data_IF_458173238367
#
_entry.id   IF_458173238367
#
_cell.length_a   1.000
_cell.length_b   1.000
_cell.length_c   1.000
_cell.angle_alpha   90.00
_cell.angle_beta   90.00
_cell.angle_gamma   90.00
#
_symmetry.space_group_name_H-M   'P 1'
#
loop_
_entity.id
_entity.type
_entity.pdbx_description
1 polymer ?
#
# COMPACT_ATOMS: atom_id res chain seq x y z
N UNK A 1 -40.02 29.01 -17.93
CA UNK A 1 -40.34 29.76 -16.63
C UNK A 1 -41.35 28.72 -16.00
N UNK A 2 -40.61 27.55 -15.05
CA UNK A 2 -41.70 27.03 -14.05
C UNK A 2 -41.71 27.41 -12.64
N UNK A 3 -42.24 28.18 -12.04
CA UNK A 3 -42.50 28.88 -10.68
C UNK A 3 -43.37 27.20 -10.74
N UNK A 4 -42.45 26.57 -9.36
CA UNK A 4 -43.23 25.92 -8.64
C UNK A 4 -42.19 25.34 -6.64
N UNK A 5 -41.99 26.24 -6.64
CA UNK A 5 -41.64 26.58 -5.00
C UNK A 5 -42.47 26.16 -4.31
N UNK A 6 -42.76 24.65 -4.37
CA UNK A 6 -43.96 23.87 -2.82
C UNK A 6 -42.20 23.87 -1.72
N UNK A 7 -42.68 24.52 -0.72
CA UNK A 7 -41.75 24.55 0.74
C UNK A 7 -41.96 23.26 1.22
N UNK A 8 -41.95 22.25 0.62
CA UNK A 8 -42.00 21.29 1.36
C UNK A 8 -41.43 20.89 2.43
N UNK A 9 -41.89 21.09 4.02
CA UNK A 9 -41.33 20.60 4.93
C UNK A 9 -41.33 19.19 5.64
N UNK A 10 -40.11 18.69 5.24
CA UNK A 10 -40.42 16.94 5.49
C UNK A 10 -40.75 16.43 6.77
N UNK A 11 -42.26 15.87 6.49
CA UNK A 11 -42.89 14.96 7.40
C UNK A 11 -42.24 15.67 9.28
N UNK A 12 -41.53 17.35 9.17
CA UNK A 12 -41.98 17.81 10.02
C UNK A 12 -42.88 18.10 11.22
N UNK A 13 -42.62 18.16 12.80
CA UNK A 13 -43.44 18.54 13.69
C UNK A 13 -43.66 19.95 12.92
N UNK A 14 -45.33 21.12 14.05
CA UNK A 14 -45.06 21.93 14.37
C UNK A 14 -44.13 22.61 14.34
N UNK A 15 -43.52 24.23 13.78
CA UNK A 15 -42.58 25.15 14.51
C UNK A 15 -42.21 25.27 15.74
N UNK A 16 -43.38 25.05 16.46
CA UNK A 16 -43.49 25.39 18.34
C UNK A 16 -42.80 24.20 18.68
N UNK A 17 -43.74 22.75 18.10
CA UNK A 17 -42.59 21.67 18.93
C UNK A 17 -41.35 21.75 18.45
N UNK A 18 -40.60 21.74 17.13
CA UNK A 18 -39.21 21.94 16.84
C UNK A 18 -38.71 22.93 17.69
N UNK A 19 -39.44 24.15 17.70
CA UNK A 19 -38.31 24.78 19.09
C UNK A 19 -38.25 24.55 20.16
N UNK A 20 -38.75 23.47 20.78
CA UNK A 20 -39.59 22.92 21.95
C UNK A 20 -38.30 21.84 22.06
N UNK A 21 -37.96 21.41 20.61
CA UNK A 21 -37.32 19.96 20.31
C UNK A 21 -35.89 20.36 20.33
N UNK A 22 -35.30 21.60 19.78
CA UNK A 22 -33.71 22.19 19.74
C UNK A 22 -33.74 22.90 20.78
N UNK A 23 -34.48 23.46 21.91
CA UNK A 23 -34.24 23.92 23.54
C UNK A 23 -34.15 22.83 24.00
N UNK A 24 -34.52 21.67 24.29
CA UNK A 24 -34.24 20.48 24.82
C UNK A 24 -33.04 19.64 24.66
N UNK A 25 -32.73 19.93 23.28
CA UNK A 25 -31.35 19.21 22.72
C UNK A 25 -30.60 19.69 22.94
N UNK A 26 -30.45 21.47 22.83
CA UNK A 26 -29.15 22.15 23.00
C UNK A 26 -28.76 22.21 21.81
N UNK A 27 -29.50 21.86 20.56
CA UNK A 27 -28.81 21.96 19.18
C UNK A 27 -29.51 22.10 18.00
N UNK A 28 -29.35 21.96 17.10
CA UNK A 28 -30.52 21.94 15.81
C UNK A 28 -30.56 20.20 15.34
N UNK A 29 -32.13 20.20 15.71
CA UNK A 29 -32.47 18.90 15.47
C UNK A 29 -31.96 18.72 13.81
N UNK A 30 -31.38 17.52 13.30
CA UNK A 30 -30.98 16.66 12.22
C UNK A 30 -31.96 15.85 12.01
N UNK A 31 -33.17 15.56 10.86
CA UNK A 31 -33.45 14.55 10.84
C UNK A 31 -32.88 13.17 10.35
N UNK A 32 -33.08 12.06 11.17
CA UNK A 32 -31.85 10.73 10.73
C UNK A 32 -32.91 10.53 9.29
N UNK A 33 -34.01 10.32 8.89
CA UNK A 33 -35.16 9.99 7.79
C UNK A 33 -34.68 10.13 6.63
N UNK A 34 -34.41 9.15 5.54
CA UNK A 34 -34.31 9.28 4.21
C UNK A 34 -35.42 9.80 3.71
N UNK A 35 -35.26 11.03 3.23
CA UNK A 35 -36.28 11.60 2.15
C UNK A 35 -36.36 11.53 0.91
N UNK A 36 -37.48 11.24 -0.38
CA UNK A 36 -37.22 10.95 -1.34
C UNK A 36 -36.15 12.15 -2.54
N UNK A 37 -36.25 13.50 -1.80
CA UNK A 37 -36.22 13.95 -2.07
C UNK A 37 -34.56 14.66 -2.16
N UNK A 38 -34.10 14.48 -1.31
CA UNK A 38 -32.67 14.14 -0.43
C UNK A 38 -31.88 13.37 -0.62
N UNK A 39 -32.12 12.23 -1.34
CA UNK A 39 -31.90 10.76 -1.72
C UNK A 39 -31.97 11.08 -3.06
N UNK A 40 -30.31 10.63 -3.74
CA UNK A 40 -30.39 10.41 -5.19
C UNK A 40 -32.10 9.49 -5.82
N UNK A 41 -32.69 10.02 -6.67
CA UNK A 41 -33.55 9.12 -7.37
C UNK A 41 -33.01 7.52 -7.68
N UNK A 42 -34.20 7.04 -7.41
CA UNK A 42 -34.25 5.37 -7.66
C UNK A 42 -33.81 5.05 -8.89
N UNK A 43 -33.88 5.97 -9.67
CA UNK A 43 -33.66 5.39 -11.29
C UNK A 43 -32.65 6.13 -11.75
N UNK A 44 -31.85 5.36 -12.30
CA UNK A 44 -30.23 5.80 -12.35
C UNK A 44 -29.93 6.17 -13.97
N UNK A 45 -29.12 6.44 -14.72
CA UNK A 45 -28.97 6.94 -15.49
C UNK A 45 -28.08 5.69 -16.32
N UNK A 46 -27.71 5.11 -17.55
CA UNK A 46 -26.58 4.57 -17.87
C UNK A 46 -25.77 5.62 -17.77
N UNK A 47 -24.53 4.72 -16.94
CA UNK A 47 -22.92 5.87 -16.98
C UNK A 47 -22.76 5.99 -18.37
N UNK A 48 -21.55 6.48 -18.50
CA UNK A 48 -20.38 6.42 -19.08
C UNK A 48 -19.21 6.30 -17.98
N UNK A 49 -18.55 4.82 -17.90
CA UNK A 49 -17.82 4.48 -17.46
C UNK A 49 -16.24 5.09 -17.97
N UNK A 50 -15.29 5.77 -17.68
CA UNK A 50 -13.50 5.46 -18.24
C UNK A 50 -13.23 4.15 -18.22
N UNK A 51 -12.92 4.22 -19.71
CA UNK A 51 -12.06 2.63 -19.63
C UNK A 51 -10.85 2.83 -18.57
N UNK A 52 -10.42 1.37 -18.08
CA UNK A 52 -9.33 1.45 -17.08
C UNK A 52 -7.81 1.67 -17.93
N UNK A 53 -6.81 1.56 -17.59
CA UNK A 53 -5.59 2.21 -17.98
C UNK A 53 -4.90 1.89 -19.10
N UNK A 54 -5.69 0.29 -19.72
CA UNK A 54 -5.47 -0.44 -21.04
C UNK A 54 -6.57 -0.08 -22.00
N UNK A 55 -6.21 1.21 -22.02
CA UNK A 55 -7.75 2.23 -23.25
C UNK A 55 -6.76 1.78 -25.10
N UNK A 56 -5.83 1.53 -25.01
CA UNK A 56 -5.30 1.83 -26.59
C UNK A 56 -5.37 0.16 -27.25
N UNK A 57 -5.20 0.15 -28.53
CA UNK A 57 -5.76 -1.27 -29.50
C UNK A 57 -4.55 -2.14 -29.63
N UNK A 58 -3.55 -1.24 -29.62
CA UNK A 58 -2.27 -1.50 -29.99
C UNK A 58 -1.11 -2.19 -28.99
N UNK A 59 -0.20 -2.47 -29.42
CA UNK A 59 1.02 -3.08 -28.26
C UNK A 59 1.05 -3.37 -27.01
N UNK A 60 -0.40 -4.51 -26.70
CA UNK A 60 -1.19 -4.79 -25.09
C UNK A 60 -0.75 -6.00 -25.41
N UNK A 61 0.42 -6.93 -25.44
CA UNK A 61 0.76 -8.25 -25.03
C UNK A 61 0.64 -8.49 -23.70
N UNK A 62 -0.59 -9.74 -23.50
CA UNK A 62 -0.58 -10.03 -22.20
C UNK A 62 0.53 -10.56 -21.20
N UNK A 63 1.61 -11.41 -21.69
CA UNK A 63 2.66 -11.76 -21.16
C UNK A 63 3.40 -10.58 -20.65
N UNK A 64 3.80 -9.21 -21.07
CA UNK A 64 4.18 -7.83 -20.65
C UNK A 64 3.36 -7.42 -19.25
N UNK A 65 2.14 -8.07 -18.92
CA UNK A 65 1.51 -7.43 -17.84
C UNK A 65 1.50 -8.26 -17.05
N UNK A 66 2.06 -9.72 -17.49
CA UNK A 66 1.36 -10.46 -16.78
C UNK A 66 2.54 -10.96 -15.11
N UNK A 67 1.31 -10.25 -13.61
CA UNK A 67 2.30 -9.88 -12.57
C UNK A 67 2.48 -11.22 -11.94
N UNK A 68 1.61 -12.29 -12.39
CA UNK A 68 2.10 -13.97 -11.58
C UNK A 68 3.08 -14.38 -12.76
N UNK A 69 3.61 -13.96 -13.26
CA UNK A 69 4.96 -15.06 -13.99
C UNK A 69 5.77 -14.03 -13.70
N UNK A 70 6.03 -12.84 -13.24
CA UNK A 70 7.06 -11.89 -12.73
C UNK A 70 7.36 -12.39 -11.13
N UNK A 71 6.54 -13.26 -9.94
CA UNK A 71 6.77 -13.72 -8.84
C UNK A 71 7.71 -14.62 -9.37
N UNK A 72 8.66 -14.08 -8.38
CA UNK A 72 10.33 -15.08 -8.82
C UNK A 72 10.08 -15.96 -7.22
N UNK A 73 10.66 -17.15 -6.84
CA UNK A 73 10.69 -17.66 -6.24
C UNK A 73 11.17 -17.28 -5.17
N UNK A 74 10.75 -17.14 -3.22
CA UNK A 74 11.11 -17.62 -2.11
C UNK A 74 12.90 -17.23 -2.60
N UNK A 75 13.65 -16.03 -2.15
CA UNK A 75 15.18 -16.33 -1.52
C UNK A 75 15.19 -17.05 0.02
N UNK A 76 15.94 -17.99 0.03
CA UNK A 76 15.66 -18.49 1.36
C UNK A 76 17.18 -18.07 1.98
N UNK A 77 17.09 -17.29 2.82
CA UNK A 77 18.35 -16.32 3.40
C UNK A 77 18.65 -17.71 4.97
N UNK A 78 20.03 -17.82 4.72
CA UNK A 78 20.86 -19.09 5.41
C UNK A 78 21.10 -18.82 6.48
N UNK A 79 19.87 -18.15 7.24
CA UNK A 79 20.11 -17.95 8.94
C UNK A 79 18.97 -18.59 9.51
N UNK A 80 18.16 -19.17 9.00
CA UNK A 80 16.60 -19.76 9.77
C UNK A 80 16.79 -21.60 8.91
N UNK A 81 17.48 -22.42 8.72
CA UNK A 81 17.31 -23.44 8.53
C UNK A 81 18.12 -23.73 10.02
N UNK A 82 16.76 -23.90 10.94
CA UNK A 82 16.57 -24.64 11.77
C UNK A 82 17.13 -26.32 11.17
N UNK A 83 17.37 -27.38 11.99
CA UNK A 83 17.77 -28.49 11.68
C UNK A 83 16.68 -28.97 10.50
N UNK A 84 17.00 -29.52 9.50
CA UNK A 84 16.19 -29.80 8.53
C UNK A 84 15.25 -30.76 8.89
N UNK A 85 13.70 -30.54 8.66
CA UNK A 85 13.03 -31.33 9.17
C UNK A 85 13.22 -32.60 8.08
N UNK A 86 13.66 -33.79 8.59
CA UNK A 86 14.43 -34.55 8.20
C UNK A 86 13.33 -35.75 7.39
N UNK A 87 12.89 -35.46 6.28
CA UNK A 87 12.67 -36.89 5.49
C UNK A 87 13.65 -37.83 5.70
N UNK A 88 13.20 -39.27 5.91
CA UNK A 88 13.85 -40.63 6.95
C UNK A 88 14.44 -40.02 8.26
N UNK A 89 14.26 -41.39 9.04
CA UNK A 89 14.72 -40.91 10.32
C UNK A 89 16.05 -42.01 10.72
N UNK A 90 16.66 -42.71 9.68
CA UNK A 90 17.61 -43.33 9.08
C UNK A 90 18.70 -42.30 8.62
N UNK A 91 19.12 -41.59 8.47
CA UNK A 91 19.92 -40.52 7.73
C UNK A 91 20.39 -39.16 8.43
N UNK A 92 21.09 -39.35 9.55
CA UNK A 92 21.88 -38.06 9.79
C UNK A 92 21.78 -36.91 8.53
N UNK A 93 21.00 -36.01 8.77
CA UNK A 93 21.70 -34.75 7.45
C UNK A 93 22.88 -34.22 7.67
N UNK A 94 23.32 -34.02 7.12
CA UNK A 94 24.63 -33.30 7.40
C UNK A 94 24.30 -31.87 7.09
N UNK A 95 24.56 -30.96 8.61
CA UNK A 95 24.27 -29.56 8.51
C UNK A 95 24.89 -28.93 6.75
N UNK A 96 24.40 -28.43 6.36
CA UNK A 96 24.66 -27.84 5.17
C UNK A 96 24.17 -26.32 5.86
N UNK A 97 24.22 -26.22 6.32
CA UNK A 97 24.09 -24.30 7.47
C UNK A 97 25.02 -23.70 7.91
N UNK A 98 25.59 -22.62 7.39
CA UNK A 98 26.73 -21.83 7.21
C UNK A 98 26.53 -21.73 9.10
N UNK A 99 27.50 -21.75 9.82
CA UNK A 99 27.87 -21.91 11.51
C UNK A 99 27.66 -20.78 11.74
N UNK A 100 26.35 -20.89 12.98
CA UNK A 100 25.91 -19.18 13.52
C UNK A 100 27.32 -18.20 13.66
N UNK A 101 28.38 -18.75 14.35
CA UNK A 101 29.47 -18.05 14.73
C UNK A 101 30.03 -17.68 12.86
N UNK A 102 29.90 -17.87 12.23
CA UNK A 102 30.15 -16.76 10.77
C UNK A 102 29.43 -15.75 10.12
N UNK A 103 28.49 -15.77 10.91
CA UNK A 103 27.72 -14.52 10.73
C UNK A 103 27.64 -13.40 11.58
N UNK A 104 28.80 -12.51 11.96
CA UNK A 104 29.00 -11.78 12.62
C UNK A 104 28.17 -10.04 11.98
N UNK A 105 27.26 -9.91 12.81
CA UNK A 105 26.69 -8.54 12.45
C UNK A 105 27.33 -7.14 13.71
N UNK A 106 27.80 -6.32 12.78
CA UNK A 106 28.41 -5.38 13.65
C UNK A 106 27.41 -4.64 14.42
N UNK A 107 26.33 -4.75 14.41
CA UNK A 107 24.77 -3.80 14.59
C UNK A 107 23.49 -4.45 14.22
N UNK A 108 22.81 -4.77 14.99
CA UNK A 108 21.64 -5.52 14.61
C UNK A 108 20.93 -5.42 13.59
N UNK A 109 20.55 -5.98 12.60
CA UNK A 109 19.59 -5.47 11.33
C UNK A 109 18.10 -5.12 12.01
N UNK A 110 18.14 -3.65 11.68
CA UNK A 110 16.40 -3.09 11.85
C UNK A 110 15.67 -4.03 10.86
N UNK A 111 14.86 -4.69 10.66
CA UNK A 111 13.44 -4.73 9.65
C UNK A 111 12.96 -3.45 8.49
N UNK A 112 12.96 -2.23 8.93
CA UNK A 112 12.87 -1.26 8.19
C UNK A 112 13.23 -0.01 9.20
N UNK A 113 13.75 1.61 8.96
CA UNK A 113 13.11 2.47 9.72
C UNK A 113 12.41 2.85 10.18
N UNK A 114 12.04 3.01 11.30
CA UNK A 114 11.14 3.55 12.35
C UNK A 114 10.41 5.30 12.34
N UNK A 115 8.85 4.88 12.33
CA UNK A 115 8.23 6.10 11.12
C UNK A 115 7.52 6.72 12.67
N UNK A 116 7.98 8.37 12.87
CA UNK A 116 7.61 8.85 14.07
C UNK A 116 5.48 9.05 14.25
N UNK A 117 4.98 8.49 13.64
CA UNK A 117 3.55 8.40 14.08
C UNK A 117 3.51 6.67 14.35
N UNK A 118 4.11 6.06 13.91
CA UNK A 118 4.20 4.30 14.99
C UNK A 118 4.78 4.70 15.98
N UNK A 119 4.04 5.36 16.75
CA UNK A 119 4.24 5.68 18.24
C UNK A 119 4.52 4.26 19.22
N UNK A 120 4.84 3.25 18.37
CA UNK A 120 5.79 2.08 19.64
C UNK A 120 6.82 2.15 20.19
N UNK A 121 7.02 2.46 21.63
CA UNK A 121 8.29 2.68 22.19
C UNK A 121 8.70 1.52 22.50
N UNK A 122 8.22 0.54 21.28
CA UNK A 122 9.24 -1.07 21.30
C UNK A 122 10.90 -0.92 21.67
N UNK A 123 11.25 0.06 20.68
CA UNK A 123 12.71 -0.16 20.31
C UNK A 123 13.70 1.25 21.42
N UNK A 124 13.12 1.52 22.37
CA UNK A 124 14.46 2.27 23.59
C UNK A 124 15.41 1.65 23.81
N UNK A 125 15.36 0.57 23.56
CA UNK A 125 16.75 -0.20 24.24
C UNK A 125 17.69 -1.08 22.92
N UNK A 126 17.17 -0.24 21.84
CA UNK A 126 18.41 -0.63 20.80
C UNK A 126 19.79 0.00 21.03
N UNK A 127 21.35 -0.70 21.99
CA UNK A 127 21.99 0.01 22.04
C UNK A 127 22.49 1.52 20.91
N UNK A 128 23.01 2.44 20.81
CA UNK A 128 23.12 3.54 19.86
C UNK A 128 24.67 3.22 18.80
N UNK A 129 23.94 2.36 18.33
CA UNK A 129 25.19 1.80 17.18
C UNK A 129 25.78 3.72 16.87
N UNK A 130 26.82 3.79 17.02
CA UNK A 130 27.56 4.89 16.33
C UNK A 130 26.87 5.54 15.23
N UNK A 131 26.50 6.70 15.20
CA UNK A 131 26.12 7.16 13.30
C UNK A 131 27.24 6.68 12.15
N UNK A 132 26.74 6.27 11.12
CA UNK A 132 27.96 5.86 10.35
C UNK A 132 28.71 7.56 9.96
N UNK A 133 29.56 7.57 10.37
CA UNK A 133 30.77 8.43 10.17
C UNK A 133 30.36 8.82 9.34
N UNK A 134 29.86 10.48 8.36
CA UNK A 134 29.89 10.65 7.56
C UNK A 134 30.53 10.21 5.68
N UNK A 135 30.30 9.05 5.31
CA UNK A 135 30.99 8.77 4.50
C UNK A 135 31.05 9.56 2.95
N UNK A 136 31.82 10.42 3.01
CA UNK A 136 32.13 10.71 1.25
C UNK A 136 30.79 11.37 0.63
N UNK A 137 30.56 12.26 0.26
CA UNK A 137 29.76 12.97 -0.82
C UNK A 137 29.91 12.12 -1.95
N UNK A 138 28.83 11.43 -2.44
CA UNK A 138 28.63 11.01 -3.59
C UNK A 138 29.32 11.45 -4.98
N UNK A 139 30.45 10.77 -5.09
CA UNK A 139 30.94 10.54 -6.77
C UNK A 139 29.73 11.01 -7.92
N UNK A 140 29.78 11.86 -8.67
CA UNK A 140 29.40 11.76 -9.64
C UNK A 140 28.80 10.80 -10.56
N UNK A 141 28.03 10.73 -10.88
CA UNK A 141 27.19 9.07 -12.26
C UNK A 141 28.60 9.08 -13.17
N UNK A 142 29.46 8.07 -13.32
CA UNK A 142 30.30 7.90 -14.18
C UNK A 142 29.11 7.80 -15.77
N UNK A 143 29.75 8.72 -16.22
CA UNK A 143 29.30 9.70 -17.76
C UNK A 143 30.29 8.70 -18.23
N UNK A 144 30.59 7.27 -18.53
CA UNK A 144 30.08 6.64 -19.99
C UNK A 144 29.56 6.05 -20.57
N UNK A 145 29.09 7.13 -21.40
CA UNK A 145 28.52 6.64 -22.82
C UNK A 145 28.81 5.66 -23.23
N UNK A 146 27.35 4.74 -23.24
CA UNK A 146 27.91 3.34 -24.15
C UNK A 146 27.88 4.01 -25.03
N UNK A 147 28.62 3.57 -26.11
CA UNK A 147 28.81 4.40 -27.64
C UNK A 147 28.23 2.88 -28.36
N UNK A 148 27.74 3.03 -29.02
CA UNK A 148 26.93 1.65 -30.39
C UNK A 148 28.65 0.97 -30.45
N UNK A 149 28.40 -0.16 -30.80
CA UNK A 149 29.56 -0.76 -31.45
C UNK A 149 29.20 -0.96 -33.00
N UNK A 150 29.89 -0.03 -33.52
CA UNK A 150 29.89 0.04 -35.35
C UNK A 150 30.31 -1.70 -35.69
N UNK A 151 29.53 -2.00 -36.65
CA UNK A 151 30.23 -2.90 -37.51
C UNK A 151 30.42 -4.41 -37.64
N UNK A 152 30.59 -5.98 -38.17
CA UNK A 152 30.98 -5.83 -38.98
C UNK A 152 30.57 -7.51 -39.26
N UNK A 153 30.26 -8.42 -39.88
CA UNK A 153 30.41 -8.94 -41.90
C UNK A 153 29.38 -9.55 -42.34
N UNK A 154 29.05 -9.39 -43.52
CA UNK A 154 28.43 -10.17 -44.70
C UNK A 154 29.16 -11.54 -44.04
N UNK A 155 28.01 -12.68 -44.74
CA UNK A 155 28.32 -13.42 -45.40
C UNK A 155 26.77 -14.33 -45.66
#
# INVERSE_FOLDING_TARGET
MSKGKGNWSFRDVSLGLQKLREFLLGRKHTLHGRFPTMISPRTIPTPDIPRGPDEHYSNKYYFTRHARDSVLPPVIAPVAEGPPMCRDPFKKAKPGGVPPDSVCFNCAPTPGPTWWWDGHFYYETQPDCSPPEAKAKASPPCSSRCDPNPTEKKC
#
